data_IF_271888877255
#
_entry.id   IF_271888877255
#
_cell.length_a   1.000
_cell.length_b   1.000
_cell.length_c   1.000
_cell.angle_alpha   90.00
_cell.angle_beta   90.00
_cell.angle_gamma   90.00
#
_symmetry.space_group_name_H-M   'P 1'
#
loop_
_entity.id
_entity.type
_entity.pdbx_description
1 polymer ?
#
# COMPACT_ATOMS: atom_id res chain seq x y z
N UNK A 1 -11.45 2.55 -16.65
CA UNK A 1 -11.44 2.56 -15.61
C UNK A 1 -10.19 4.06 -15.19
N UNK A 2 -10.64 4.52 -14.01
CA UNK A 2 -9.72 5.97 -13.97
C UNK A 2 -9.08 6.09 -12.70
N UNK A 3 -8.19 6.71 -12.37
CA UNK A 3 -7.40 6.17 -11.39
C UNK A 3 -8.36 6.90 -9.68
N UNK A 4 -8.25 6.67 -8.70
CA UNK A 4 -8.71 7.32 -7.62
C UNK A 4 -8.18 8.76 -7.38
N UNK A 5 -8.77 9.55 -6.58
CA UNK A 5 -8.16 10.39 -6.13
C UNK A 5 -8.05 11.26 -4.67
N UNK A 6 -8.17 10.16 -3.88
CA UNK A 6 -7.91 10.79 -2.63
C UNK A 6 -6.61 9.74 -2.01
N UNK A 7 -6.23 9.98 -0.73
CA UNK A 7 -5.81 8.93 0.45
C UNK A 7 -6.91 8.40 1.19
N UNK A 8 -6.47 7.34 1.22
CA UNK A 8 -7.70 6.69 2.03
C UNK A 8 -7.12 5.94 3.50
N UNK A 9 -7.22 6.45 4.59
CA UNK A 9 -6.71 5.81 5.54
C UNK A 9 -8.30 5.87 7.07
N UNK A 10 -8.03 4.92 7.57
CA UNK A 10 -9.49 4.17 8.46
C UNK A 10 -8.64 4.51 10.09
N UNK A 11 -9.42 4.57 11.19
CA UNK A 11 -8.93 3.53 12.55
C UNK A 11 -9.29 2.79 12.35
N UNK A 12 -7.94 1.78 13.10
CA UNK A 12 -8.56 0.39 13.96
C UNK A 12 -7.85 0.14 15.76
N UNK A 13 -9.13 0.67 16.02
CA UNK A 13 -8.82 0.61 17.72
C UNK A 13 -8.00 2.44 18.21
N UNK A 14 -6.95 2.04 18.69
CA UNK A 14 -6.15 3.29 18.64
C UNK A 14 -5.12 3.48 17.97
N UNK A 15 -4.87 2.90 16.48
CA UNK A 15 -3.73 2.35 15.63
C UNK A 15 -4.65 3.17 14.37
N UNK A 16 -3.54 3.98 13.66
CA UNK A 16 -4.50 4.48 11.99
C UNK A 16 -3.75 3.90 10.68
N UNK A 17 -4.49 3.46 9.99
CA UNK A 17 -4.00 2.61 8.96
C UNK A 17 -4.45 3.45 7.61
N UNK A 18 -3.28 3.77 6.82
CA UNK A 18 -3.42 3.54 5.54
C UNK A 18 -3.77 2.20 4.32
N UNK A 19 -3.98 3.19 3.29
CA UNK A 19 -4.53 2.06 2.07
C UNK A 19 -4.19 2.44 0.87
N UNK A 20 -3.09 1.20 0.27
CA UNK A 20 -2.55 1.08 -0.90
C UNK A 20 -3.43 -0.06 -2.30
N UNK A 21 -3.36 0.32 -3.00
CA UNK A 21 -3.88 -0.46 -4.09
C UNK A 21 -2.68 -1.49 -4.91
N UNK A 22 -2.08 -2.38 -4.94
CA UNK A 22 -0.76 -2.84 -5.63
C UNK A 22 0.01 -2.78 -6.44
N UNK A 23 -0.62 -1.51 -8.04
CA UNK A 23 0.56 -1.20 -7.71
C UNK A 23 0.96 0.38 -7.42
N UNK A 24 0.18 1.10 -6.29
CA UNK A 24 0.51 1.93 -5.69
C UNK A 24 1.90 1.69 -4.24
N UNK A 25 2.23 0.57 -4.44
CA UNK A 25 3.46 -0.02 -3.71
C UNK A 25 4.69 0.47 -4.29
N UNK A 26 4.59 0.88 -5.41
CA UNK A 26 5.92 1.23 -6.20
C UNK A 26 6.38 3.01 -5.96
N UNK A 27 5.07 3.65 -5.60
CA UNK A 27 5.56 4.97 -5.57
C UNK A 27 5.54 5.48 -3.80
N UNK A 28 6.68 5.88 -3.62
CA UNK A 28 7.40 5.85 -2.29
C UNK A 28 6.42 7.19 -1.73
N UNK A 29 6.34 8.13 -2.24
CA UNK A 29 5.26 9.37 -2.00
C UNK A 29 4.35 9.41 -1.72
N UNK A 30 3.18 8.53 -1.88
CA UNK A 30 1.81 7.62 -1.13
C UNK A 30 2.08 7.60 0.08
N UNK A 31 3.57 6.32 0.42
CA UNK A 31 3.64 6.25 1.64
C UNK A 31 4.15 6.58 2.34
N UNK A 32 5.00 7.73 2.47
CA UNK A 32 5.79 8.58 3.35
C UNK A 32 4.05 9.99 3.20
N UNK A 33 3.76 10.05 2.47
CA UNK A 33 2.28 10.89 2.92
C UNK A 33 1.60 10.00 4.26
N UNK A 34 1.36 8.63 3.90
CA UNK A 34 0.24 8.11 5.28
C UNK A 34 1.14 8.47 6.18
N UNK A 35 2.58 8.00 6.59
CA UNK A 35 3.44 7.95 7.88
C UNK A 35 3.49 9.70 8.10
N UNK A 36 3.67 10.67 7.28
CA UNK A 36 2.63 12.11 7.64
C UNK A 36 1.39 12.20 8.29
N UNK A 37 0.62 11.43 8.06
CA UNK A 37 -0.93 11.38 8.46
C UNK A 37 -1.37 10.23 9.92
N UNK A 38 0.49 9.87 10.30
CA UNK A 38 0.09 9.37 11.42
C UNK A 38 0.09 7.54 11.50
N UNK A 39 -0.09 7.11 10.08
CA UNK A 39 -0.38 5.96 10.32
C UNK A 39 0.10 4.92 10.77
N UNK A 40 0.03 3.75 11.18
CA UNK A 40 0.76 2.92 12.28
C UNK A 40 0.91 1.75 11.06
N UNK A 41 0.18 1.80 10.40
CA UNK A 41 -0.15 0.21 9.21
C UNK A 41 -0.31 0.68 7.82
N UNK A 42 0.08 0.13 7.24
CA UNK A 42 -0.14 -0.01 5.69
C UNK A 42 -0.45 -1.03 5.02
N UNK A 43 -1.64 -1.01 4.67
CA UNK A 43 -2.17 -2.20 3.74
C UNK A 43 -2.26 -2.19 1.89
N UNK A 44 -1.83 -2.98 1.38
CA UNK A 44 -1.66 -3.65 0.55
C UNK A 44 -2.09 -5.01 -0.41
N UNK A 45 -4.14 -4.38 -0.38
CA UNK A 45 -4.16 -5.83 -1.29
C UNK A 45 -3.50 -5.52 -3.07
N UNK A 46 -3.32 -6.54 -3.16
CA UNK A 46 -2.56 -6.54 -4.56
C UNK A 46 -2.35 -8.08 -5.07
N UNK A 47 -2.20 -8.32 -6.48
CA UNK A 47 -1.71 -9.16 -7.36
C UNK A 47 -0.68 -9.04 -8.17
N UNK A 48 -0.10 -9.46 -7.77
CA UNK A 48 1.55 -9.22 -8.97
C UNK A 48 1.36 -10.56 -9.96
N UNK A 49 2.08 -10.77 -10.81
CA UNK A 49 2.16 -11.53 -11.54
C UNK A 49 3.38 -12.72 -11.46
N UNK A 50 3.20 -13.70 -11.80
CA UNK A 50 4.69 -14.54 -11.88
C UNK A 50 5.93 -13.69 -12.27
N UNK A 51 5.77 -13.55 -13.18
CA UNK A 51 7.33 -12.89 -13.73
C UNK A 51 8.33 -11.50 -12.81
N UNK A 52 6.89 -10.60 -12.50
CA UNK A 52 7.17 -9.59 -11.26
C UNK A 52 7.33 -9.64 -9.74
N UNK A 53 6.74 -10.96 -9.61
CA UNK A 53 6.52 -10.90 -8.18
C UNK A 53 7.84 -11.54 -6.95
N UNK A 54 8.88 -12.65 -7.91
CA UNK A 54 10.16 -12.41 -7.47
C UNK A 54 10.99 -11.41 -7.32
N UNK A 55 11.36 -10.43 -8.09
CA UNK A 55 12.18 -9.81 -7.98
C UNK A 55 11.42 -8.42 -7.15
N UNK A 56 10.24 -8.12 -7.09
CA UNK A 56 9.82 -7.09 -6.24
C UNK A 56 9.25 -7.31 -5.53
N UNK A 57 8.35 -8.18 -4.96
CA UNK A 57 7.45 -8.07 -4.27
C UNK A 57 7.88 -8.31 -2.55
N UNK A 58 8.32 -9.18 -2.15
CA UNK A 58 8.82 -8.89 -1.14
C UNK A 58 9.51 -8.02 -1.27
N UNK A 59 10.72 -7.67 -1.61
CA UNK A 59 11.83 -5.95 -1.49
C UNK A 59 10.58 -4.70 -1.50
N UNK A 60 9.91 -4.57 -2.05
CA UNK A 60 9.09 -3.40 -1.95
C UNK A 60 8.23 -3.56 -0.67
N UNK A 61 7.77 -4.67 -0.39
CA UNK A 61 6.91 -4.28 1.38
C UNK A 61 7.83 -4.64 2.33
N UNK A 62 9.11 -4.86 2.22
CA UNK A 62 10.11 -4.47 3.51
C UNK A 62 10.38 -3.67 3.13
N UNK A 63 10.41 -3.11 1.94
CA UNK A 63 11.22 -1.36 1.67
C UNK A 63 10.51 -0.38 2.24
N UNK A 64 8.50 -0.52 2.27
CA UNK A 64 7.71 0.33 2.60
C UNK A 64 7.86 0.50 3.95
N UNK A 65 8.08 -0.69 4.84
CA UNK A 65 8.17 -0.92 6.06
C UNK A 65 9.01 -0.26 6.59
N UNK A 66 10.35 -0.44 6.27
CA UNK A 66 11.50 -0.13 7.16
C UNK A 66 11.39 1.66 6.32
N UNK A 67 11.45 2.24 5.30
CA UNK A 67 11.39 3.95 5.31
C UNK A 67 10.43 4.66 6.23
N UNK A 68 9.44 4.12 5.99
CA UNK A 68 8.17 4.45 6.79
C UNK A 68 8.69 4.34 8.31
N UNK A 69 8.73 2.99 8.90
CA UNK A 69 8.71 2.74 10.15
C UNK A 69 7.35 2.25 10.86
N UNK A 70 6.71 1.28 9.39
CA UNK A 70 5.43 1.31 9.84
C UNK A 70 5.26 -0.32 9.67
N UNK A 71 4.24 -1.28 10.38
CA UNK A 71 3.78 -2.30 9.97
C UNK A 71 3.41 -2.28 8.21
N UNK A 72 3.62 -3.21 7.35
CA UNK A 72 3.09 -3.07 6.37
C UNK A 72 2.68 -4.43 6.16
N UNK A 73 1.26 -4.73 4.98
CA UNK A 73 0.51 -5.98 5.24
C UNK A 73 0.16 -5.96 3.77
N UNK A 74 0.75 -7.11 3.12
CA UNK A 74 0.00 -7.58 2.23
C UNK A 74 -0.39 -8.59 1.37
N UNK A 75 -2.02 -8.09 0.80
CA UNK A 75 -2.66 -9.12 0.84
C UNK A 75 -3.04 -9.89 -0.61
N UNK A 76 -2.68 -11.03 -1.10
CA UNK A 76 -2.54 -11.32 -2.55
C UNK A 76 -3.63 -12.51 -2.80
N UNK A 77 -4.86 -12.96 -3.27
CA UNK A 77 -5.12 -13.93 -3.99
C UNK A 77 -3.91 -15.13 -4.13
N UNK A 78 -4.62 -16.56 -3.92
CA UNK A 78 -3.92 -17.65 -3.98
C UNK A 78 -3.84 -17.71 -5.58
N UNK A 79 -2.38 -18.43 -6.20
CA UNK A 79 -2.32 -18.48 -7.26
C UNK A 79 -3.28 -19.49 -8.20
N UNK A 80 -3.73 -18.86 -9.35
CA UNK A 80 -4.55 -19.81 -9.89
C UNK A 80 -3.60 -19.79 -11.65
N UNK A 81 -3.55 -20.74 -11.67
CA UNK A 81 -3.36 -21.00 -13.25
C UNK A 81 -4.07 -21.13 -14.43
N UNK A 82 -5.45 -20.98 -14.15
CA UNK A 82 -6.32 -21.34 -14.89
C UNK A 82 -7.03 -19.49 -15.34
N UNK A 83 -6.57 -19.10 -14.77
CA UNK A 83 -7.15 -17.95 -14.74
C UNK A 83 -6.44 -17.04 -15.69
N UNK A 84 -7.19 -16.20 -16.12
CA UNK A 84 -6.46 -15.04 -17.55
C UNK A 84 -5.25 -13.90 -16.73
N UNK A 85 -4.85 -13.87 -15.49
CA UNK A 85 -4.08 -13.35 -14.57
C UNK A 85 -3.77 -14.32 -13.32
N UNK A 86 -2.59 -14.77 -13.56
CA UNK A 86 -1.75 -15.80 -12.66
C UNK A 86 -1.18 -14.72 -11.69
N UNK A 87 -1.97 -14.45 -10.39
CA UNK A 87 -1.05 -13.79 -9.53
C UNK A 87 0.42 -15.08 -8.59
N UNK A 88 1.21 -13.98 -8.43
CA UNK A 88 2.12 -14.29 -7.65
C UNK A 88 1.75 -15.42 -6.46
N UNK A 89 0.47 -14.62 -5.94
CA UNK A 89 0.53 -15.58 -3.88
C UNK A 89 1.47 -14.57 -3.10
N UNK A 90 1.78 -15.41 -1.88
CA UNK A 90 2.64 -14.95 -1.21
C UNK A 90 2.34 -13.71 -0.44
N UNK A 91 0.57 -13.71 -0.27
CA UNK A 91 0.60 -12.69 1.33
C UNK A 91 1.47 -13.08 2.26
N UNK A 92 1.85 -11.64 2.88
CA UNK A 92 2.76 -11.33 4.06
C UNK A 92 2.82 -10.05 4.43
N UNK A 93 2.91 -10.06 5.81
CA UNK A 93 3.90 -9.28 6.76
C UNK A 93 4.94 -8.82 6.97
N UNK A 94 5.41 -7.37 7.34
CA UNK A 94 6.58 -7.05 7.37
C UNK A 94 6.45 -5.69 8.33
N UNK A 95 7.58 -6.12 9.37
CA UNK A 95 7.85 -5.29 10.63
C UNK A 95 8.31 -3.73 9.84
N UNK A 96 8.31 -2.89 10.95
CA UNK A 96 8.98 -1.37 10.33
C UNK A 96 10.34 -1.26 10.79
N UNK A 97 10.90 -2.95 10.54
CA UNK A 97 12.46 -3.03 10.70
C UNK A 97 13.04 -3.47 9.36
N UNK A 98 11.49 -3.76 8.09
CA UNK A 98 11.70 -4.21 7.44
C UNK A 98 11.84 -6.26 7.34
N UNK A 99 11.89 -6.60 8.33
CA UNK A 99 11.67 -8.01 8.99
C UNK A 99 10.28 -8.95 8.49
N UNK A 100 10.31 -9.69 7.66
CA UNK A 100 9.04 -10.46 7.10
C UNK A 100 8.89 -11.36 8.65
N UNK A 101 7.48 -10.57 9.41
CA UNK A 101 7.14 -11.56 9.83
C UNK A 101 6.59 -12.73 9.99
N UNK A 102 5.59 -12.87 8.88
CA UNK A 102 5.27 -13.86 8.26
C UNK A 102 4.82 -13.74 6.93
N UNK A 103 5.05 -15.13 6.04
CA UNK A 103 4.85 -15.03 4.86
C UNK A 103 3.46 -16.06 4.29
N UNK A 104 2.83 -16.18 3.82
CA UNK A 104 1.74 -17.37 2.85
C UNK A 104 2.82 -18.20 2.04
N UNK A 105 2.28 -18.97 1.26
CA UNK A 105 2.78 -19.31 0.23
C UNK A 105 1.65 -19.31 -0.86
N UNK A 106 1.84 -19.61 -2.33
CA UNK A 106 1.28 -19.80 -3.31
C UNK A 106 -0.13 -20.18 -3.35
N UNK A 107 -0.64 -20.81 -2.28
CA UNK A 107 -1.71 -21.62 -2.33
C UNK A 107 -2.75 -20.58 -1.47
N UNK A 108 -3.94 -21.38 -1.41
CA UNK A 108 -4.88 -20.53 -0.64
C UNK A 108 -4.70 -21.30 1.12
N UNK A 109 -4.95 -20.20 2.11
CA UNK A 109 -4.20 -19.96 3.51
C UNK A 109 -4.35 -19.00 4.22
N UNK A 110 -4.99 -19.92 5.42
CA UNK A 110 -5.72 -17.91 6.36
C UNK A 110 -3.57 -17.88 7.26
N UNK A 111 -3.51 -16.66 6.93
CA UNK A 111 -2.59 -16.13 7.96
C UNK A 111 -2.61 -15.48 9.08
N UNK A 112 -2.34 -15.69 9.99
CA UNK A 112 -2.50 -14.85 11.12
C UNK A 112 -1.39 -14.22 11.80
N UNK A 113 -1.72 -13.28 12.40
CA UNK A 113 0.14 -12.32 12.63
C UNK A 113 -0.61 -11.16 14.12
N UNK A 114 0.17 -11.47 15.10
CA UNK A 114 0.16 -10.84 16.31
C UNK A 114 1.07 -9.81 15.83
N UNK A 115 0.94 -8.19 15.59
CA UNK A 115 1.54 -7.14 15.38
C UNK A 115 1.57 -6.53 17.24
N UNK A 116 2.92 -6.29 17.24
CA UNK A 116 3.41 -5.87 18.47
C UNK A 116 3.59 -4.21 18.08
N UNK A 117 2.74 -3.27 18.68
CA UNK A 117 3.43 -2.06 18.22
C UNK A 117 4.10 -1.13 19.12
N UNK A 118 4.44 -1.60 20.04
CA UNK A 118 5.79 -1.42 20.79
C UNK A 118 6.71 -0.91 20.08
N UNK A 119 7.04 -2.40 19.64
CA UNK A 119 8.43 -2.62 18.68
C UNK A 119 8.46 -1.62 17.54
N UNK A 120 7.08 -1.04 17.03
CA UNK A 120 7.44 0.26 16.34
C UNK A 120 7.91 1.84 17.01
N UNK A 121 7.75 1.76 17.90
CA UNK A 121 7.85 2.58 18.63
C UNK A 121 9.13 2.48 19.45
N UNK A 122 9.56 1.73 19.52
CA UNK A 122 11.33 1.71 19.87
C UNK A 122 11.83 1.98 18.67
N UNK A 123 11.29 1.33 17.46
CA UNK A 123 12.36 1.78 16.58
C UNK A 123 12.18 3.15 16.43
N UNK A 124 11.44 3.57 16.26
CA UNK A 124 11.26 5.23 16.07
C UNK A 124 11.93 5.92 17.00
N UNK A 125 12.30 5.43 18.34
CA UNK A 125 13.06 6.23 19.18
C UNK A 125 14.04 5.67 18.90
N UNK A 126 14.89 4.38 18.24
CA UNK A 126 16.42 4.56 18.31
C UNK A 126 16.69 5.14 16.98
N UNK A 127 15.72 4.86 15.86
CA UNK A 127 16.15 5.63 14.85
C UNK A 127 15.02 7.00 14.35
N UNK A 128 15.12 8.22 14.37
CA UNK A 128 13.66 9.41 14.47
C UNK A 128 14.01 9.49 13.15
N UNK A 129 13.70 8.93 11.84
CA UNK A 129 14.48 9.35 10.88
C UNK A 129 13.48 10.23 10.02
N UNK A 130 11.75 10.53 10.65
CA UNK A 130 10.97 11.35 10.64
C UNK A 130 11.03 12.60 10.74
N UNK A 131 11.90 13.40 12.12
CA UNK A 131 12.40 13.75 12.49
C UNK A 131 13.39 14.77 11.61
N UNK A 132 14.41 13.37 11.09
CA UNK A 132 15.76 13.91 10.73
C UNK A 132 15.65 14.56 9.06
N UNK A 133 14.66 14.46 8.13
CA UNK A 133 14.30 15.04 7.08
C UNK A 133 14.06 16.12 7.25
N UNK A 134 15.09 16.40 6.18
CA UNK A 134 15.20 18.05 5.78
C UNK A 134 13.99 18.99 4.54
N UNK A 135 12.77 18.84 5.07
CA UNK A 135 11.58 19.55 4.87
C UNK A 135 12.33 21.00 4.62
N UNK A 136 13.15 21.76 4.75
CA UNK A 136 13.57 22.91 4.48
C UNK A 136 13.96 22.99 2.88
N UNK A 137 14.14 21.60 2.40
CA UNK A 137 15.08 21.47 0.92
C UNK A 137 14.36 20.97 0.12
N UNK A 138 13.37 19.97 1.25
CA UNK A 138 12.10 18.78 -0.26
C UNK A 138 11.30 18.46 0.72
N UNK A 139 10.22 18.65 0.42
CA UNK A 139 9.00 17.71 1.09
C UNK A 139 7.79 17.14 0.39
N UNK A 140 7.60 16.10 0.66
CA UNK A 140 6.04 15.49 0.57
C UNK A 140 4.92 16.20 0.55
N UNK A 141 4.20 16.52 -0.13
CA UNK A 141 2.68 17.13 0.28
C UNK A 141 1.75 16.32 -0.52
N UNK A 142 0.56 16.99 0.27
CA UNK A 142 -0.77 16.16 -0.34
C UNK A 142 -1.53 17.60 -1.10
N UNK A 143 -1.41 17.67 -2.03
CA UNK A 143 -2.08 18.75 -2.90
C UNK A 143 -3.56 18.70 -2.36
N UNK A 144 -4.51 17.48 -1.84
CA UNK A 144 -5.82 17.90 -1.74
C UNK A 144 -5.80 18.37 0.03
N UNK A 145 -4.98 18.63 0.62
CA UNK A 145 -4.65 18.26 2.42
C UNK A 145 -3.87 19.74 2.39
N UNK A 146 -3.70 20.51 1.32
CA UNK A 146 -2.79 21.57 1.55
C UNK A 146 -3.63 22.90 2.23
N UNK A 147 -3.61 23.28 3.24
CA UNK A 147 -4.09 24.41 4.25
C UNK A 147 -2.78 25.41 3.71
N UNK A 148 -3.55 26.53 2.82
CA UNK A 148 -2.34 27.44 2.44
C UNK A 148 -2.40 28.29 3.46
N UNK A 149 -1.45 28.36 4.23
CA UNK A 149 -1.18 28.99 5.30
C UNK A 149 -1.04 30.36 4.21
N UNK A 150 -1.28 31.41 4.81
CA UNK A 150 -1.50 32.56 4.32
C UNK A 150 0.27 33.55 3.53
N UNK A 151 0.96 32.97 3.83
CA UNK A 151 2.27 33.71 3.29
C UNK A 151 3.54 32.54 3.33
N UNK A 152 3.49 32.05 1.98
CA UNK A 152 4.41 31.93 1.03
C UNK A 152 4.41 31.67 -0.38
N UNK A 153 4.90 32.46 -1.27
CA UNK A 153 4.42 33.05 -2.48
C UNK A 153 5.17 31.31 -2.95
N UNK A 154 4.69 30.62 -3.26
CA UNK A 154 5.38 29.82 -4.64
C UNK A 154 5.98 30.54 -5.80
N UNK A 155 7.25 30.43 -5.74
CA UNK A 155 8.18 31.23 -6.96
C UNK A 155 7.92 30.36 -7.66
N UNK A 156 6.71 30.14 -8.57
CA UNK A 156 6.37 29.82 -9.62
C UNK A 156 4.56 29.86 -9.92
N UNK A 157 4.54 31.54 -10.20
CA UNK A 157 3.25 31.87 -10.53
C UNK A 157 3.90 32.62 -11.86
N UNK A 158 4.15 32.63 -13.04
CA UNK A 158 4.70 32.98 -14.61
C UNK A 158 5.52 32.69 -15.40
N UNK A 159 5.18 31.80 -16.57
CA UNK A 159 4.63 32.00 -17.98
C UNK A 159 4.61 30.72 -18.40
N UNK A 160 3.89 30.47 -19.21
CA UNK A 160 3.72 30.09 -20.73
C UNK A 160 2.58 28.79 -20.59
N UNK A 161 1.88 29.53 -21.64
CA UNK A 161 0.76 28.41 -22.41
C UNK A 161 1.55 27.42 -22.97
N UNK A 162 1.52 26.42 -23.00
CA UNK A 162 1.79 25.06 -23.85
C UNK A 162 0.43 24.13 -23.86
N UNK A 163 -0.32 24.58 -24.28
CA UNK A 163 -1.28 23.42 -24.96
C UNK A 163 -0.66 22.42 -26.43
N UNK A 164 -0.84 21.63 -26.11
CA UNK A 164 -0.53 20.60 -27.17
C UNK A 164 0.46 20.07 -27.78
N UNK A 165 0.65 18.41 -27.99
CA UNK A 165 1.12 17.84 -29.02
C UNK A 165 2.24 16.93 -28.16
N UNK A 166 1.00 15.44 -27.51
CA UNK A 166 1.69 13.90 -28.01
C UNK A 166 0.71 13.46 -27.78
N UNK A 167 -0.19 13.04 -28.91
CA UNK A 167 -1.50 11.99 -29.20
C UNK A 167 -0.31 10.96 -30.46
N UNK A 168 0.75 10.10 -30.18
CA UNK A 168 0.37 9.04 -31.23
C UNK A 168 1.92 8.15 -31.02
N UNK A 169 1.55 7.41 -30.17
CA UNK A 169 2.28 5.91 -29.63
C UNK A 169 1.64 5.15 -29.26
N UNK A 170 1.33 4.22 -30.12
CA UNK A 170 0.70 3.07 -30.54
C UNK A 170 1.51 1.83 -29.62
N UNK A 171 1.49 1.86 -28.34
CA UNK A 171 2.36 0.15 -27.91
C UNK A 171 1.50 0.12 -26.62
N UNK A 172 0.03 0.63 -26.31
CA UNK A 172 -0.28 0.45 -24.79
C UNK A 172 -1.54 -0.75 -25.36
N UNK A 173 -1.75 -1.02 -25.75
CA UNK A 173 -2.37 -2.76 -25.85
C UNK A 173 -2.10 -3.67 -24.67
N UNK A 174 -1.22 -3.94 -24.56
CA UNK A 174 -1.02 -4.96 -23.34
C UNK A 174 -0.38 -4.55 -22.16
N UNK A 175 -0.37 -3.56 -22.09
CA UNK A 175 -0.26 -2.82 -20.55
C UNK A 175 -1.74 -3.31 -20.15
N UNK A 176 -2.49 -1.95 -20.86
CA UNK A 176 -4.23 -1.87 -20.51
C UNK A 176 -5.24 -2.72 -19.99
N UNK A 177 -4.42 -4.01 -21.15
CA UNK A 177 -5.49 -5.00 -20.97
C UNK A 177 -5.26 -5.90 -19.28
N UNK A 178 -3.77 -6.07 -19.20
CA UNK A 178 -3.04 -6.95 -17.72
C UNK A 178 -3.66 -5.80 -16.88
N UNK A 179 -3.40 -4.57 -16.69
CA UNK A 179 -4.19 -3.48 -15.91
C UNK A 179 -5.94 -3.56 -15.52
N UNK A 180 -6.38 -3.97 -16.67
CA UNK A 180 -7.78 -4.04 -16.37
C UNK A 180 -8.46 -4.77 -15.28
N UNK A 181 -7.63 -6.89 -15.88
CA UNK A 181 -7.61 -7.76 -14.51
C UNK A 181 -7.29 -7.55 -13.81
N UNK A 182 -5.82 -6.70 -13.38
CA UNK A 182 -5.79 -6.64 -12.16
C UNK A 182 -6.90 -6.02 -10.93
N UNK A 183 -7.53 -5.02 -11.92
CA UNK A 183 -8.12 -4.03 -11.14
C UNK A 183 -9.33 -4.93 -11.00
N UNK A 184 -9.84 -5.77 -11.73
CA UNK A 184 -11.40 -6.60 -11.33
C UNK A 184 -10.76 -7.72 -10.10
N UNK A 185 -9.85 -7.92 -9.74
CA UNK A 185 -9.19 -9.22 -8.71
C UNK A 185 -9.45 -8.28 -7.83
N UNK A 186 -8.61 -6.87 -7.61
CA UNK A 186 -8.22 -5.94 -6.98
C UNK A 186 -9.80 -5.14 -6.01
N UNK A 187 -10.49 -4.71 -7.01
CA UNK A 187 -12.12 -4.10 -6.99
C UNK A 187 -12.83 -5.23 -6.43
N UNK A 188 -12.84 -6.46 -6.61
CA UNK A 188 -13.66 -7.66 -5.79
C UNK A 188 -12.92 -7.91 -4.00
N UNK A 189 -11.69 -7.70 -4.31
CA UNK A 189 -10.78 -7.83 -3.17
C UNK A 189 -10.96 -6.75 -2.38
N UNK A 190 -11.60 -5.60 -2.16
CA UNK A 190 -12.14 -4.54 -1.40
C UNK A 190 -13.48 -4.61 -0.97
N UNK A 191 -14.10 -5.22 -1.68
CA UNK A 191 -15.53 -5.04 -1.42
C UNK A 191 -15.78 -6.46 0.10
N UNK A 192 -14.92 -7.29 0.16
CA UNK A 192 -14.83 -8.29 0.97
C UNK A 192 -14.03 -8.37 1.97
N UNK A 193 -12.64 -7.14 2.11
CA UNK A 193 -11.39 -6.75 2.76
C UNK A 193 -12.47 -6.09 4.16
N UNK A 194 -13.58 -5.35 3.45
CA UNK A 194 -14.23 -4.75 4.72
C UNK A 194 -14.93 -5.43 6.02
N UNK A 195 -14.63 -7.08 5.97
CA UNK A 195 -15.47 -7.98 6.66
C UNK A 195 -14.48 -8.74 7.49
N UNK A 196 -12.47 -8.33 7.11
CA UNK A 196 -11.94 -9.07 8.13
C UNK A 196 -10.86 -8.51 8.55
N UNK A 197 -11.17 -7.50 8.94
CA UNK A 197 -10.62 -6.33 9.69
C UNK A 197 -10.78 -6.00 11.23
N UNK A 198 -12.30 -6.50 11.05
CA UNK A 198 -13.17 -6.11 12.51
C UNK A 198 -13.17 -7.40 13.67
N UNK A 199 -12.66 -7.19 14.11
CA UNK A 199 -12.71 -8.07 15.84
C UNK A 199 -12.46 -6.94 16.47
N UNK A 200 -12.74 -6.07 17.16
CA UNK A 200 -12.64 -5.17 18.25
C UNK A 200 -11.69 -5.31 18.87
N UNK A 201 -10.66 -5.01 19.26
CA UNK A 201 -9.25 -5.51 20.25
C UNK A 201 -9.38 -4.55 21.15
N UNK A 202 -9.24 -5.34 22.95
CA UNK A 202 -9.41 -4.66 23.48
C UNK A 202 -7.80 -3.66 23.71
N UNK A 203 -7.68 -3.23 24.55
CA UNK A 203 -6.80 -2.17 25.23
C UNK A 203 -5.24 -2.44 24.93
N UNK A 204 -5.01 -3.97 24.54
CA UNK A 204 -3.53 -4.61 24.67
C UNK A 204 -2.95 -3.85 23.32
N UNK A 205 -1.31 -3.80 23.36
CA UNK A 205 -0.50 -2.99 22.17
C UNK A 205 -0.01 -4.03 21.36
N UNK A 206 -0.93 -5.20 21.36
CA UNK A 206 -0.80 -6.16 20.07
C UNK A 206 -2.21 -5.86 19.42
N UNK A 207 -1.60 -6.01 18.18
CA UNK A 207 -2.88 -6.48 17.47
C UNK A 207 -3.17 -7.35 16.40
N UNK A 208 -4.11 -8.25 16.41
CA UNK A 208 -4.21 -9.79 15.57
C UNK A 208 -4.77 -9.19 14.06
N UNK A 209 -4.23 -9.61 12.97
CA UNK A 209 -4.66 -9.34 11.79
C UNK A 209 -4.11 -10.70 11.20
N UNK A 210 -5.90 -11.66 10.97
CA UNK A 210 -6.11 -12.02 9.95
C UNK A 210 -5.97 -12.12 8.25
N UNK A 211 -5.43 -12.50 7.72
CA UNK A 211 -5.15 -12.74 5.62
C UNK A 211 -5.95 -13.51 5.91
N UNK A 212 -6.86 -13.49 4.75
CA UNK A 212 -7.71 -14.87 4.11
C UNK A 212 -7.60 -14.97 2.66
N UNK A 213 -6.46 -15.59 1.84
CA UNK A 213 -6.23 -15.36 0.90
C UNK A 213 -7.73 -15.76 0.29
N UNK A 214 -8.21 -15.47 -1.43
CA UNK A 214 -9.19 -15.55 -1.67
C UNK A 214 -9.32 -17.03 -2.58
N UNK A 215 -10.15 -17.66 -1.74
CA UNK A 215 -10.97 -19.77 -2.19
C UNK A 215 -11.85 -18.87 -3.14
N UNK A 216 -11.84 -19.53 -4.24
CA UNK A 216 -12.51 -20.49 -5.20
C UNK A 216 -14.35 -20.00 -5.46
N UNK A 217 -14.44 -19.10 -5.52
CA UNK A 217 -16.30 -18.82 -5.71
C UNK A 217 -16.28 -17.47 -6.30
N UNK A 218 -16.09 -16.81 -7.27
CA UNK A 218 -16.75 -16.58 -8.42
C UNK A 218 -17.47 -17.05 -9.40
N UNK A 219 -18.55 -17.41 -9.22
CA UNK A 219 -19.62 -18.01 -10.21
C UNK A 219 -19.96 -16.61 -11.04
N UNK A 220 -20.09 -16.74 -12.18
CA UNK A 220 -20.52 -15.21 -13.05
C UNK A 220 -19.52 -14.13 -13.39
#
# INVERSE_FOLDING_TARGET
MSPGNTLNTFQLGKFKVGLGICHDMRFSEMAALYRKQGCDLLIYPGAFCTELGPPHWSLLIRFRALENQTFVIAASPARDTKSNYVAWGHSMVADPWGTIVEEANEKDMDLYVDLDFTLRENIKRQIPIGNQRRTDIYDTIDMKNIKIRSETKLPFTNTGCWASTWLTGTRGGWQRRRQRQQWSVVTRQWRRFKQVVAKPMSTAPVAKVTLRPFAKRCIF
#
